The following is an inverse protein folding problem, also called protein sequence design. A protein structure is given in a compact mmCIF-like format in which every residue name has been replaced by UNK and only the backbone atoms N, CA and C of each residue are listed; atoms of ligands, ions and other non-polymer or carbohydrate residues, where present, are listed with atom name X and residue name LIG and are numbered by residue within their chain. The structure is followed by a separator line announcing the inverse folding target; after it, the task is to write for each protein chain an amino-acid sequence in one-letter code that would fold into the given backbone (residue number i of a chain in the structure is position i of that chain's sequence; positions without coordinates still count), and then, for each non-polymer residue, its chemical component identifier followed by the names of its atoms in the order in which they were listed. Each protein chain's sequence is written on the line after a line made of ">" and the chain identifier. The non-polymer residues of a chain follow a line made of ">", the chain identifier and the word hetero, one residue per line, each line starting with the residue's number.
data_IF_743543731184
#
_entry.id   IF_743543731184
#
_cell.length_a   1.000
_cell.length_b   1.000
_cell.length_c   1.000
_cell.angle_alpha   90.00
_cell.angle_beta   90.00
_cell.angle_gamma   90.00
#
_symmetry.space_group_name_H-M   'P 1'
#
loop_
_entity.id
_entity.type
_entity.pdbx_description
1 polymer ?
#
# COMPACT_ATOMS: atom_id res chain seq x y z
N UNK A 1 -40.99 51.00 9.20
CA UNK A 1 -41.42 49.95 9.54
C UNK A 1 -41.51 48.71 8.91
N UNK A 2 -40.66 47.73 9.17
CA UNK A 2 -39.75 47.05 9.72
C UNK A 2 -38.20 46.66 9.70
N UNK A 3 -37.16 47.03 10.26
CA UNK A 3 -36.36 46.36 10.49
C UNK A 3 -36.38 45.13 11.24
N UNK A 4 -35.25 43.81 11.33
CA UNK A 4 -35.14 42.79 11.87
C UNK A 4 -35.19 41.52 10.81
N UNK A 5 -33.88 41.26 10.20
CA UNK A 5 -33.29 40.04 10.62
C UNK A 5 -33.45 38.61 10.53
N UNK A 6 -32.52 38.36 9.31
CA UNK A 6 -31.76 36.99 9.83
C UNK A 6 -31.30 36.52 8.56
N UNK A 7 -30.00 37.19 8.16
CA UNK A 7 -29.16 36.45 7.91
C UNK A 7 -28.83 35.07 8.11
N UNK A 8 -29.40 33.85 7.54
CA UNK A 8 -29.23 32.58 7.75
C UNK A 8 -28.00 32.32 7.13
N UNK A 9 -26.62 32.33 7.19
CA UNK A 9 -25.97 31.73 6.57
C UNK A 9 -25.80 29.96 7.13
N UNK A 10 -26.60 28.66 6.23
CA UNK A 10 -26.23 27.56 6.08
C UNK A 10 -24.90 27.26 5.93
N UNK A 11 -23.68 27.47 6.38
CA UNK A 11 -22.16 27.15 5.37
C UNK A 11 -22.68 25.24 5.68
N UNK A 12 -22.87 24.88 4.71
CA UNK A 12 -23.56 23.72 4.40
C UNK A 12 -21.34 22.94 3.90
N UNK A 13 -21.20 23.00 5.49
CA UNK A 13 -19.52 22.48 5.67
C UNK A 13 -19.76 21.00 5.02
N UNK A 14 -19.63 20.62 3.65
CA UNK A 14 -19.27 19.33 3.44
C UNK A 14 -17.59 18.91 3.91
N UNK A 15 -17.61 18.78 5.23
CA UNK A 15 -16.41 18.23 6.36
C UNK A 15 -16.29 16.85 4.74
N UNK A 16 -15.08 16.94 4.28
CA UNK A 16 -14.78 16.04 3.66
C UNK A 16 -14.26 15.49 4.83
N UNK A 17 -14.62 14.27 4.97
CA UNK A 17 -14.14 13.29 6.39
C UNK A 17 -13.36 12.34 5.36
N UNK A 18 -12.19 12.72 5.77
CA UNK A 18 -10.96 12.25 5.59
C UNK A 18 -10.87 10.66 6.27
N UNK A 19 -12.04 9.83 6.14
CA UNK A 19 -12.21 8.70 6.01
C UNK A 19 -11.06 7.87 5.76
N UNK A 20 -9.78 7.42 6.11
CA UNK A 20 -8.93 6.60 5.86
C UNK A 20 -9.72 4.98 5.61
N UNK A 21 -10.58 5.67 4.86
CA UNK A 21 -11.27 3.81 3.72
C UNK A 21 -9.89 3.32 2.55
N UNK A 22 -9.65 2.16 3.44
CA UNK A 22 -8.72 1.50 2.29
C UNK A 22 -9.54 1.59 0.85
N UNK A 23 -8.54 2.19 0.23
CA UNK A 23 -8.75 2.37 -1.18
C UNK A 23 -9.78 0.96 -1.49
N UNK A 24 -10.68 1.10 -2.38
CA UNK A 24 -11.38 0.27 -2.95
C UNK A 24 -10.84 -0.84 -3.65
N UNK A 25 -9.43 -0.89 -4.70
CA UNK A 25 -8.65 -1.52 -4.95
C UNK A 25 -8.02 -1.96 -3.54
N UNK A 26 -7.58 -2.19 -2.89
CA UNK A 26 -7.43 -2.29 -1.92
C UNK A 26 -8.05 -3.74 -1.00
N UNK A 27 -9.05 -3.51 -1.00
CA UNK A 27 -10.35 -4.31 -0.43
C UNK A 27 -10.63 -5.25 -1.30
N UNK A 28 -10.81 -5.32 -2.59
CA UNK A 28 -10.89 -6.14 -3.83
C UNK A 28 -9.72 -7.17 -3.84
N UNK A 29 -8.32 -6.51 -3.88
CA UNK A 29 -7.00 -7.42 -3.74
C UNK A 29 -7.47 -8.04 -2.64
N UNK A 30 -7.71 -7.51 -2.09
CA UNK A 30 -8.12 -8.55 -0.19
C UNK A 30 -8.91 -9.90 -0.51
N UNK A 31 -10.09 -9.88 -1.33
CA UNK A 31 -11.27 -10.86 -1.65
C UNK A 31 -10.66 -11.39 -2.61
N UNK A 32 -9.98 -11.35 -3.47
CA UNK A 32 -8.69 -11.91 -4.93
C UNK A 32 -7.83 -12.66 -3.89
N UNK A 33 -7.65 -12.53 -2.86
CA UNK A 33 -5.65 -12.97 -2.18
C UNK A 33 -6.91 -14.23 -1.19
N UNK A 34 -8.15 -13.47 -1.08
CA UNK A 34 -8.57 -14.82 0.20
C UNK A 34 -9.43 -15.60 -0.61
N UNK A 35 -9.53 -15.70 -1.75
CA UNK A 35 -10.14 -16.86 -3.00
C UNK A 35 -8.94 -17.60 -3.68
N UNK A 36 -7.55 -17.38 -3.26
CA UNK A 36 -6.62 -18.33 -3.58
C UNK A 36 -6.17 -17.26 -5.16
N UNK A 37 -6.80 -15.96 -5.65
CA UNK A 37 -6.36 -15.86 -6.91
C UNK A 37 -5.09 -14.75 -6.98
N UNK A 38 -4.12 -15.11 -6.22
CA UNK A 38 -3.31 -14.21 -6.41
C UNK A 38 -2.00 -13.68 -7.55
N UNK A 39 -3.18 -13.75 -8.71
CA UNK A 39 -2.49 -12.94 -9.69
C UNK A 39 -3.42 -11.88 -9.63
N UNK A 40 -4.76 -12.30 -9.73
CA UNK A 40 -5.88 -11.04 -9.62
C UNK A 40 -5.69 -9.84 -9.02
N UNK A 41 -5.13 -10.67 -7.61
CA UNK A 41 -4.78 -9.71 -5.96
C UNK A 41 -3.82 -9.08 -6.31
N UNK A 42 -2.81 -9.53 -6.93
CA UNK A 42 -1.34 -8.64 -6.96
C UNK A 42 -1.83 -7.28 -8.32
N UNK A 43 -2.54 -7.59 -9.43
CA UNK A 43 -2.81 -6.62 -10.11
C UNK A 43 -3.59 -5.59 -9.60
N UNK A 44 -4.95 -6.27 -8.42
CA UNK A 44 -5.62 -4.84 -7.44
C UNK A 44 -4.14 -4.30 -6.72
N UNK A 45 -3.72 -4.92 -6.21
CA UNK A 45 -2.78 -4.24 -4.78
C UNK A 45 -1.75 -3.51 -5.88
N UNK A 46 -1.21 -3.87 -7.02
CA UNK A 46 -0.82 -2.70 -7.91
C UNK A 46 -1.26 -1.18 -7.74
N UNK A 47 -2.77 -1.19 -8.68
CA UNK A 47 -3.77 -0.98 -8.62
C UNK A 47 -3.78 0.32 -7.67
N UNK A 48 -3.84 -0.36 -6.23
CA UNK A 48 -3.68 1.01 -4.59
C UNK A 48 -2.29 1.39 -4.51
N UNK A 49 -1.41 0.14 -4.64
CA UNK A 49 0.14 0.86 -4.15
C UNK A 49 0.39 2.17 -5.46
N UNK A 50 -0.52 1.90 -6.58
CA UNK A 50 0.31 3.18 -7.16
C UNK A 50 -0.56 4.20 -7.02
N UNK A 51 -1.68 4.94 -6.04
CA UNK A 51 -2.16 5.45 -5.81
C UNK A 51 -1.81 5.88 -3.83
N UNK A 52 -0.45 5.10 -3.94
CA UNK A 52 -0.02 5.44 -2.49
C UNK A 52 -0.64 4.60 -0.74
N UNK A 53 -1.70 3.70 -1.27
CA UNK A 53 -1.94 2.86 -0.54
C UNK A 53 -1.01 2.25 -0.02
N UNK A 54 -0.32 1.90 1.40
CA UNK A 54 0.35 1.43 2.09
C UNK A 54 0.45 0.48 2.19
N UNK A 55 -0.84 -0.28 2.74
CA UNK A 55 -1.31 -1.40 2.65
C UNK A 55 -0.73 -2.43 1.30
N UNK A 56 -1.36 -1.66 0.67
CA UNK A 56 -0.84 -2.52 -1.08
C UNK A 56 0.37 -2.54 -1.49
N UNK A 57 1.34 -1.66 -1.28
CA UNK A 57 2.47 -1.27 -1.06
C UNK A 57 3.06 -2.71 -0.17
N UNK A 58 2.77 -2.46 0.78
CA UNK A 58 3.39 -3.89 1.75
C UNK A 58 3.27 -5.18 0.57
N UNK A 59 1.96 -5.03 0.80
CA UNK A 59 1.22 -6.92 0.33
C UNK A 59 2.01 -7.15 -0.77
N UNK A 60 2.25 -5.97 -2.43
CA UNK A 60 3.15 -6.32 -3.28
C UNK A 60 4.48 -6.31 -3.31
N UNK A 61 5.14 -5.79 -1.80
CA UNK A 61 6.78 -6.23 -1.48
C UNK A 61 6.77 -7.92 -1.19
N UNK A 62 5.70 -7.82 -0.32
CA UNK A 62 5.69 -9.52 0.44
C UNK A 62 5.40 -10.40 -1.19
N UNK A 63 4.44 -10.49 -1.40
CA UNK A 63 4.00 -10.80 -2.88
C UNK A 63 4.88 -11.70 -4.02
N UNK A 64 6.02 -10.49 -4.02
CA UNK A 64 6.69 -10.46 -5.23
C UNK A 64 8.09 -11.22 -4.62
N UNK A 65 8.16 -10.84 -3.27
CA UNK A 65 9.67 -11.52 -2.34
C UNK A 65 9.82 -13.15 -2.50
N UNK A 66 8.27 -13.48 -2.20
CA UNK A 66 8.03 -15.10 -1.75
C UNK A 66 8.03 -15.57 -3.46
N UNK A 67 7.01 -14.61 -4.32
CA UNK A 67 6.79 -15.58 -5.42
C UNK A 67 6.10 -16.72 -5.52
N UNK A 68 6.18 -17.32 -6.49
CA UNK A 68 5.65 -18.53 -7.01
C UNK A 68 5.07 -19.61 -6.12
N UNK A 69 6.62 -19.40 -4.83
CA UNK A 69 6.39 -20.42 -3.91
C UNK A 69 5.32 -20.58 -2.62
N UNK A 70 4.71 -19.08 -2.58
CA UNK A 70 3.38 -18.63 -1.93
C UNK A 70 2.69 -18.20 -2.37
N UNK A 71 2.79 -17.57 -4.01
CA UNK A 71 1.60 -17.11 -4.48
C UNK A 71 1.74 -17.51 -5.63
N UNK A 72 0.69 -18.58 -6.29
CA UNK A 72 0.95 -19.06 -7.85
C UNK A 72 0.59 -17.87 -8.77
N UNK A 73 1.68 -18.34 -9.83
CA UNK A 73 1.32 -17.59 -10.89
C UNK A 73 2.15 -16.01 -10.89
N UNK A 74 2.73 -15.38 -9.11
CA UNK A 74 3.54 -14.50 -9.03
C UNK A 74 4.82 -14.57 -9.35
N UNK A 75 5.91 -14.55 -10.29
CA UNK A 75 7.15 -14.45 -9.90
C UNK A 75 7.71 -13.95 -8.79
N UNK A 76 8.80 -14.42 -8.61
CA UNK A 76 9.44 -13.54 -7.37
C UNK A 76 10.78 -12.88 -8.26
N UNK A 77 10.67 -11.69 -7.82
CA UNK A 77 11.27 -10.27 -7.63
C UNK A 77 11.93 -9.39 -6.28
N UNK A 78 12.91 -9.55 -5.95
CA UNK A 78 13.58 -9.39 -5.32
C UNK A 78 13.54 -7.81 -5.07
N UNK A 79 13.82 -7.05 -5.95
CA UNK A 79 14.69 -5.90 -6.47
C UNK A 79 12.75 -4.88 -6.50
N UNK A 80 11.65 -5.74 -7.15
CA UNK A 80 10.72 -5.16 -6.85
C UNK A 80 9.75 -4.76 -5.59
N UNK A 81 10.00 -5.97 -5.15
CA UNK A 81 9.70 -6.67 -3.24
C UNK A 81 10.49 -5.36 -2.72
N UNK A 82 11.63 -5.08 -2.75
CA UNK A 82 12.55 -4.12 -2.04
C UNK A 82 12.17 -2.66 -2.36
N UNK A 83 11.87 -2.30 -3.23
CA UNK A 83 11.29 -0.66 -4.05
C UNK A 83 9.62 -0.57 -3.29
N UNK A 84 8.60 -1.78 -3.54
CA UNK A 84 7.74 -1.65 -2.68
C UNK A 84 7.82 -1.07 -0.96
N UNK A 85 8.12 -2.22 -0.23
CA UNK A 85 8.40 -1.87 0.88
C UNK A 85 9.04 -0.70 1.42
N UNK A 86 10.22 -0.58 0.80
CA UNK A 86 10.57 0.85 0.75
C UNK A 86 9.69 1.94 1.09
N UNK A 87 8.93 2.27 -0.21
CA UNK A 87 7.45 3.03 -0.10
C UNK A 87 6.63 2.96 1.06
N UNK A 88 6.52 1.78 1.15
CA UNK A 88 5.45 1.01 2.23
C UNK A 88 6.00 1.55 3.53
N UNK A 89 7.20 1.78 3.89
CA UNK A 89 7.89 2.27 5.02
C UNK A 89 7.66 3.53 5.02
N UNK A 90 7.92 4.66 3.83
CA UNK A 90 8.01 5.84 3.82
C UNK A 90 6.58 6.60 3.85
N UNK A 91 5.21 5.42 3.67
CA UNK A 91 3.86 6.08 3.32
C UNK A 91 3.09 5.66 4.69
N UNK A 92 3.78 5.33 6.08
CA UNK A 92 3.17 5.00 7.48
C UNK A 92 2.93 3.26 7.61
N UNK A 93 3.69 2.49 7.11
CA UNK A 93 3.97 0.96 6.98
C UNK A 93 5.25 0.90 8.02
N UNK A 94 5.61 0.93 9.15
CA UNK A 94 7.29 1.57 9.69
C UNK A 94 7.97 0.34 9.60
N UNK A 95 7.12 -0.88 9.96
CA UNK A 95 7.04 -1.92 10.01
C UNK A 95 7.89 -2.96 9.09
N UNK A 96 7.14 -2.30 7.39
CA UNK A 96 8.15 -2.40 6.14
C UNK A 96 9.08 -2.13 5.94
N UNK A 97 9.80 -1.65 6.95
CA UNK A 97 11.68 -1.05 6.83
C UNK A 97 12.12 -2.73 7.70
N UNK A 98 11.65 -3.21 8.26
CA UNK A 98 11.84 -4.55 8.91
C UNK A 98 12.04 -5.90 7.59
N UNK A 99 10.76 -5.64 6.80
CA UNK A 99 10.47 -6.46 5.25
C UNK A 99 11.46 -6.20 4.32
N UNK A 100 12.01 -4.93 4.07
CA UNK A 100 12.69 -4.21 3.23
C UNK A 100 14.29 -5.06 3.13
N UNK A 101 14.73 -4.39 4.86
CA UNK A 101 15.82 -5.49 5.17
C UNK A 101 16.20 -6.78 5.05
N UNK A 102 15.05 -7.64 5.24
CA UNK A 102 14.98 -9.06 5.05
C UNK A 102 15.21 -9.39 3.72
N UNK A 103 14.24 -8.55 2.68
CA UNK A 103 14.67 -8.52 1.50
C UNK A 103 15.74 -8.64 0.99
N UNK A 104 16.58 -7.38 1.21
CA UNK A 104 17.61 -6.73 0.89
C UNK A 104 19.15 -7.70 1.19
N UNK A 105 18.84 -8.09 1.93
CA UNK A 105 19.83 -9.03 2.44
C UNK A 105 19.97 -10.37 1.77
N UNK A 106 18.81 -11.09 0.64
CA UNK A 106 18.63 -12.35 0.03
C UNK A 106 19.49 -11.86 -1.41
N UNK A 107 19.39 -10.80 -1.55
CA UNK A 107 20.10 -10.25 -2.87
C UNK A 107 21.43 -9.88 -2.79
N UNK A 108 22.55 -9.77 -3.17
CA UNK A 108 23.67 -9.18 -3.17
C UNK A 108 23.29 -7.71 -3.55
N UNK A 109 21.98 -7.29 -2.88
CA UNK A 109 21.98 -5.89 -3.20
C UNK A 109 22.50 -5.10 -2.46
N UNK A 110 23.62 -5.06 -1.41
CA UNK A 110 24.39 -4.99 -0.90
C UNK A 110 25.30 -3.46 -0.81
N UNK A 111 25.19 -2.93 -2.32
CA UNK A 111 25.82 -2.16 -2.65
C UNK A 111 25.38 -0.60 -3.02
N UNK A 112 23.61 -1.16 -2.89
CA UNK A 112 22.76 -0.08 -3.30
C UNK A 112 21.96 -0.15 -2.06
N UNK A 113 21.26 -0.50 -1.32
CA UNK A 113 20.28 -0.29 -0.39
C UNK A 113 20.86 -0.75 1.08
N UNK A 114 22.04 -1.48 1.25
CA UNK A 114 21.97 -1.94 2.88
C UNK A 114 22.64 -0.90 3.76
N UNK A 115 22.85 0.40 2.95
CA UNK A 115 23.01 1.40 3.95
C UNK A 115 21.84 2.04 4.95
N UNK A 116 20.62 1.54 4.35
CA UNK A 116 19.38 2.15 5.54
C UNK A 116 18.86 1.10 6.12
N UNK A 117 19.89 0.40 6.24
CA UNK A 117 19.29 -1.33 7.60
C UNK A 117 20.15 -1.51 8.54
N UNK A 118 20.22 -0.03 9.01
CA UNK A 118 20.47 -0.87 11.49
C UNK A 118 20.00 -0.73 12.43
#
# INVERSE_FOLDING_TARGET
>A
MSRFARTLLLALGLAAASASAAQPGFQQGMQAYERGDFVQAQRLFLEAARQGDAHAQEMLGLMYAFGTEIYRGVPRDLFAAAQWLDRAAANGRPGARYLYCAVARKEDLRATIASYCF
#
